data_IF_728236721272
#
_entry.id   IF_728236721272
#
_cell.length_a   1.000
_cell.length_b   1.000
_cell.length_c   1.000
_cell.angle_alpha   90.00
_cell.angle_beta   90.00
_cell.angle_gamma   90.00
#
_symmetry.space_group_name_H-M   'P 1'
#
loop_
_entity.id
_entity.type
_entity.pdbx_description
1 polymer ?
#
# COMPACT_ATOMS: atom_id res chain seq x y z
N UNK A 1 11.54 27.66 -40.85
CA UNK A 1 10.85 26.50 -39.76
C UNK A 1 10.21 25.55 -40.21
N UNK A 2 10.36 24.45 -40.40
CA UNK A 2 10.13 23.27 -41.52
C UNK A 2 8.82 22.80 -40.48
N UNK A 3 7.43 22.58 -40.74
CA UNK A 3 5.91 22.49 -40.04
C UNK A 3 6.51 20.81 -38.85
N UNK A 4 7.72 20.03 -40.07
CA UNK A 4 8.02 18.92 -39.28
C UNK A 4 8.72 18.99 -38.07
N UNK A 5 9.25 20.31 -37.30
CA UNK A 5 10.35 20.28 -36.14
C UNK A 5 8.99 20.83 -35.30
N UNK A 6 8.18 21.40 -35.80
CA UNK A 6 6.43 21.77 -34.64
C UNK A 6 5.60 20.54 -34.65
N UNK A 7 5.78 19.71 -35.43
CA UNK A 7 5.15 18.00 -35.31
C UNK A 7 5.82 17.30 -34.18
N UNK A 8 7.47 17.25 -34.47
CA UNK A 8 7.85 16.28 -33.45
C UNK A 8 7.91 17.04 -31.96
N UNK A 9 8.08 18.22 -31.73
CA UNK A 9 8.17 19.07 -30.16
C UNK A 9 6.71 18.69 -29.57
N UNK A 10 6.11 18.65 -30.53
CA UNK A 10 4.37 18.69 -29.86
C UNK A 10 3.98 17.09 -29.62
N UNK A 11 4.63 16.20 -30.08
CA UNK A 11 5.00 14.36 -30.20
C UNK A 11 5.72 14.54 -28.75
N UNK A 12 6.68 14.91 -28.21
CA UNK A 12 7.82 14.88 -26.88
C UNK A 12 6.81 15.92 -25.62
N UNK A 13 6.37 16.60 -25.81
CA UNK A 13 5.74 17.10 -24.97
C UNK A 13 4.48 16.39 -24.38
N UNK A 14 3.90 15.80 -25.53
CA UNK A 14 2.50 15.05 -24.91
C UNK A 14 2.74 13.39 -24.01
N UNK A 15 3.86 12.99 -24.06
CA UNK A 15 4.43 12.25 -23.16
C UNK A 15 4.55 12.27 -22.10
N UNK A 16 5.26 13.76 -21.72
CA UNK A 16 5.25 14.35 -20.70
C UNK A 16 4.13 13.98 -19.67
N UNK A 17 3.53 14.79 -20.47
CA UNK A 17 1.60 14.71 -19.29
C UNK A 17 1.41 13.72 -18.26
N UNK A 18 1.81 12.34 -18.86
CA UNK A 18 1.77 10.69 -18.44
C UNK A 18 2.39 10.84 -17.06
N UNK A 19 3.20 11.41 -16.71
CA UNK A 19 3.73 10.82 -15.71
C UNK A 19 4.02 11.79 -14.47
N UNK A 20 3.21 12.82 -14.33
CA UNK A 20 2.96 13.86 -13.47
C UNK A 20 1.35 14.02 -12.23
N UNK A 21 0.88 12.92 -12.08
CA UNK A 21 -0.05 12.98 -11.02
C UNK A 21 -0.04 11.53 -9.64
N UNK A 22 1.31 11.94 -9.16
CA UNK A 22 1.16 11.09 -7.53
C UNK A 22 0.53 11.96 -6.62
N UNK A 23 -0.41 12.24 -7.00
CA UNK A 23 -1.40 12.76 -5.49
C UNK A 23 -1.44 11.65 -4.71
N UNK A 24 -0.40 11.52 -3.41
CA UNK A 24 -0.36 10.98 -2.21
C UNK A 24 -1.57 11.08 -1.48
N UNK A 25 -2.72 11.10 -1.59
CA UNK A 25 -4.17 11.20 -1.08
C UNK A 25 -5.04 9.79 -1.08
N UNK A 26 -4.65 8.67 -0.48
CA UNK A 26 -5.61 7.39 -0.64
C UNK A 26 -5.71 6.94 0.57
N UNK A 27 -5.84 7.77 2.10
CA UNK A 27 -7.29 7.39 2.75
C UNK A 27 -8.21 7.12 2.24
N UNK A 28 -8.51 5.98 2.48
CA UNK A 28 -10.29 5.52 2.22
C UNK A 28 -10.30 5.15 0.69
N UNK A 29 -10.15 4.09 0.38
CA UNK A 29 -11.37 3.30 -0.79
C UNK A 29 -11.46 1.65 -0.46
N UNK A 30 -12.84 1.50 -0.49
CA UNK A 30 -13.16 0.29 -0.06
C UNK A 30 -13.56 -0.66 -1.97
N UNK A 31 -11.83 -0.57 -2.49
CA UNK A 31 -11.49 -1.43 -3.62
C UNK A 31 -11.31 -2.50 -3.31
N UNK A 32 -11.39 -3.64 -3.95
CA UNK A 32 -10.76 -5.28 -4.25
C UNK A 32 -9.49 -4.83 -4.30
N UNK A 33 -8.56 -4.90 -2.95
CA UNK A 33 -7.43 -4.67 -1.86
C UNK A 33 -6.41 -5.11 -3.26
N UNK A 34 -5.25 -4.92 -3.24
CA UNK A 34 -4.24 -5.71 -4.09
C UNK A 34 -3.98 -6.84 -3.36
N UNK A 35 -3.16 -7.56 -4.59
CA UNK A 35 -2.74 -8.76 -3.47
C UNK A 35 -1.93 -8.54 -2.09
N UNK A 36 -1.36 -7.41 -2.02
CA UNK A 36 0.18 -7.54 -1.56
C UNK A 36 -0.03 -5.88 -1.05
N UNK A 37 0.61 -5.56 0.39
CA UNK A 37 0.60 -4.20 1.06
C UNK A 37 1.81 -3.57 0.22
N UNK A 38 1.64 -2.48 -0.41
CA UNK A 38 2.36 -1.43 -0.67
C UNK A 38 3.25 -0.21 0.11
N UNK A 39 2.34 -0.29 1.60
CA UNK A 39 2.41 0.17 2.62
C UNK A 39 2.16 -0.29 3.76
N UNK A 40 2.44 0.33 5.12
CA UNK A 40 2.53 -0.49 6.76
C UNK A 40 1.25 0.49 7.53
N UNK A 41 0.92 0.77 8.37
CA UNK A 41 0.15 1.64 9.08
C UNK A 41 1.25 1.79 10.23
N UNK A 42 1.29 3.03 10.04
CA UNK A 42 1.90 4.10 11.22
C UNK A 42 1.65 4.09 13.11
N UNK A 43 0.17 4.23 12.72
CA UNK A 43 -0.71 4.45 14.17
C UNK A 43 -0.71 2.68 15.12
N UNK A 44 -0.52 3.05 16.06
CA UNK A 44 -0.76 1.62 16.62
C UNK A 44 -2.79 1.44 16.34
N UNK A 45 -2.87 0.51 15.70
CA UNK A 45 -4.58 0.27 15.60
C UNK A 45 -4.86 -1.04 16.45
N UNK A 46 -4.18 -1.47 17.54
CA UNK A 46 -4.60 -2.63 18.36
C UNK A 46 -6.27 -2.72 18.24
N UNK A 47 -6.65 -1.84 18.74
CA UNK A 47 -7.95 -1.37 19.18
C UNK A 47 -8.81 -2.14 18.47
N UNK A 48 -8.33 -1.86 17.16
CA UNK A 48 -9.37 -1.82 15.65
C UNK A 48 -9.27 -3.59 15.17
N UNK A 49 -8.39 -4.31 15.76
CA UNK A 49 -7.95 -5.95 15.49
C UNK A 49 -8.89 -6.73 15.89
N UNK A 50 -9.37 -7.09 14.45
CA UNK A 50 -10.32 -8.63 15.31
C UNK A 50 -9.99 -9.87 14.92
N UNK A 51 -10.73 -10.95 15.80
CA UNK A 51 -9.89 -11.87 15.90
C UNK A 51 -8.18 -12.93 16.46
N UNK A 52 -8.56 -13.70 16.37
CA UNK A 52 -7.07 -14.38 16.91
C UNK A 52 -5.85 -14.78 16.15
N UNK A 53 -6.30 -14.31 14.40
CA UNK A 53 -5.45 -14.55 13.41
C UNK A 53 -4.45 -13.62 12.82
N UNK A 54 -3.46 -13.80 12.20
CA UNK A 54 -2.70 -12.87 11.15
C UNK A 54 -2.17 -13.75 10.00
N UNK A 55 -2.05 -12.85 9.14
CA UNK A 55 -0.96 -13.45 8.29
C UNK A 55 0.51 -12.78 8.19
N UNK A 56 1.18 -13.46 7.33
CA UNK A 56 2.73 -12.40 7.49
C UNK A 56 3.04 -12.63 5.69
N UNK A 57 3.34 -11.71 5.42
CA UNK A 57 3.77 -11.06 3.81
C UNK A 57 5.08 -10.48 3.78
N UNK A 58 5.51 -11.30 2.72
CA UNK A 58 6.63 -11.02 2.74
C UNK A 58 7.03 -10.13 1.22
N UNK A 59 8.08 -9.30 1.16
CA UNK A 59 8.24 -8.41 0.48
C UNK A 59 8.42 -8.97 -0.69
N UNK A 60 7.61 -8.21 -1.89
CA UNK A 60 8.05 -8.98 -3.13
C UNK A 60 7.65 -7.88 -3.98
N UNK A 61 8.63 -7.07 -5.07
CA UNK A 61 8.62 -6.13 -5.77
C UNK A 61 8.00 -5.05 -4.92
N UNK A 62 6.72 -4.14 -6.07
CA UNK A 62 6.43 -3.10 -4.94
C UNK A 62 5.83 -3.30 -3.56
N UNK A 63 5.56 -4.87 -3.39
CA UNK A 63 5.39 -5.41 -1.84
C UNK A 63 5.95 -5.04 -0.73
N UNK A 64 5.93 -4.55 0.25
CA UNK A 64 6.85 -4.23 1.62
C UNK A 64 6.09 -5.21 2.65
N UNK A 65 7.45 -5.81 3.12
CA UNK A 65 6.95 -6.87 4.77
C UNK A 65 5.79 -6.25 5.14
N UNK A 66 5.19 -7.03 5.42
CA UNK A 66 3.88 -6.75 6.45
C UNK A 66 2.94 -8.06 7.18
N UNK A 67 2.81 -7.31 8.23
CA UNK A 67 1.47 -8.31 9.03
C UNK A 67 0.18 -8.16 8.74
N UNK A 68 -1.02 -8.99 8.28
CA UNK A 68 -1.79 -8.99 7.62
C UNK A 68 -2.76 -8.85 9.42
N UNK A 69 -3.67 -7.76 9.94
CA UNK A 69 -4.30 -8.19 10.57
C UNK A 69 -5.83 -8.03 10.43
N UNK A 70 -7.22 -8.70 10.85
CA UNK A 70 -8.89 -8.25 10.24
C UNK A 70 -9.01 -7.00 10.96
N UNK A 71 -9.65 -5.86 10.76
CA UNK A 71 -10.97 -5.15 11.04
C UNK A 71 -11.86 -5.31 10.84
N UNK A 72 -13.24 -4.76 11.08
CA UNK A 72 -14.49 -4.56 11.02
C UNK A 72 -14.25 -4.15 9.56
N UNK A 73 -13.39 -2.85 9.02
CA UNK A 73 -13.58 -2.18 7.75
C UNK A 73 -12.76 -3.00 6.69
N UNK A 74 -11.90 -4.12 7.48
CA UNK A 74 -11.18 -5.60 6.24
C UNK A 74 -10.17 -5.44 6.60
N UNK A 75 -8.80 -5.74 5.82
CA UNK A 75 -7.54 -6.25 6.25
C UNK A 75 -6.40 -5.15 6.49
N UNK A 76 -6.03 -5.00 7.72
CA UNK A 76 -4.84 -3.85 8.27
C UNK A 76 -3.56 -3.97 7.39
N UNK A 77 -2.53 -3.47 7.27
CA UNK A 77 -1.13 -4.52 7.04
C UNK A 77 -0.47 -3.15 8.21
N UNK A 78 0.52 -4.31 8.97
CA UNK A 78 0.98 -3.35 10.15
C UNK A 78 2.24 -3.71 9.57
N UNK A 79 3.03 -3.07 10.19
CA UNK A 79 4.66 -3.04 10.85
C UNK A 79 5.35 -3.66 11.22
N UNK A 80 5.97 -5.04 10.89
CA UNK A 80 6.32 -6.17 11.60
C UNK A 80 7.24 -5.80 12.69
N UNK A 81 7.74 -4.95 12.54
CA UNK A 81 8.58 -4.26 13.70
C UNK A 81 8.15 -3.19 14.24
N UNK A 82 7.02 -2.79 14.21
CA UNK A 82 6.90 -1.80 15.72
C UNK A 82 6.17 -2.89 16.64
N UNK A 83 5.94 -2.22 17.74
CA UNK A 83 6.50 -2.93 19.35
C UNK A 83 4.63 -3.67 19.13
N UNK A 84 3.64 -2.49 19.13
CA UNK A 84 2.42 -3.38 19.46
C UNK A 84 2.21 -4.23 18.38
N UNK A 85 2.52 -4.03 17.20
CA UNK A 85 2.18 -5.14 16.28
C UNK A 85 2.77 -6.62 17.03
N UNK A 86 4.09 -6.66 17.25
CA UNK A 86 4.52 -7.51 18.16
C UNK A 86 4.09 -8.38 19.33
N UNK A 87 4.12 -7.24 20.20
CA UNK A 87 2.84 -7.24 21.42
C UNK A 87 1.95 -8.04 21.17
N UNK A 88 1.23 -8.06 20.00
CA UNK A 88 -0.52 -8.62 19.48
C UNK A 88 -0.06 -9.81 19.31
N UNK A 89 0.85 -9.95 18.35
CA UNK A 89 1.20 -11.19 17.34
C UNK A 89 1.68 -12.61 18.48
N UNK A 90 2.25 -12.15 19.35
CA UNK A 90 2.66 -12.78 20.75
C UNK A 90 1.33 -13.76 21.49
N UNK A 91 -0.09 -13.54 21.29
CA UNK A 91 -1.17 -14.21 21.47
C UNK A 91 -2.24 -14.44 20.22
N UNK A 92 -1.19 -14.51 19.39
CA UNK A 92 -2.56 -14.52 18.04
C UNK A 92 -1.59 -15.91 17.36
N UNK A 93 -2.36 -16.56 16.51
CA UNK A 93 -2.04 -17.55 15.86
C UNK A 93 -1.40 -16.92 14.47
N UNK A 94 -0.51 -17.42 13.54
CA UNK A 94 -0.12 -17.49 12.18
C UNK A 94 -0.41 -17.86 11.30
N UNK A 95 -1.23 -17.86 10.31
CA UNK A 95 -1.70 -18.73 9.37
C UNK A 95 -0.76 -18.26 8.29
#
# INVERSE_FOLDING_TARGET
MSVKILSITLLLLSMCVCCHSSEDTHGRHPGPFPPCCTAVTKGNMTADVVGQIYHELAARGDCVKAIIFYTKDGKLCADPDAQWVKDLIANMTKV
#
